data_IF_543027754774
#
_entry.id   IF_543027754774
#
_cell.length_a   1.000
_cell.length_b   1.000
_cell.length_c   1.000
_cell.angle_alpha   90.00
_cell.angle_beta   90.00
_cell.angle_gamma   90.00
#
_symmetry.space_group_name_H-M   'P 1'
#
loop_
_entity.id
_entity.type
_entity.pdbx_description
1 polymer ?
#
# COMPACT_ATOMS: atom_id res chain seq x y z
N UNK A 1 -39.17 -1.01 -17.13
CA UNK A 1 -38.45 -1.28 -17.44
C UNK A 1 -36.73 -0.53 -16.28
N UNK A 2 -36.48 -2.21 -15.69
CA UNK A 2 -35.52 -1.39 -14.53
C UNK A 2 -33.95 -1.37 -15.11
N UNK A 3 -33.63 -0.28 -15.52
CA UNK A 3 -32.11 0.14 -15.57
C UNK A 3 -31.07 -0.55 -14.97
N UNK A 4 -30.68 -1.15 -14.82
CA UNK A 4 -29.07 -1.74 -13.83
C UNK A 4 -28.35 -0.66 -14.08
N UNK A 5 -28.01 0.20 -13.54
CA UNK A 5 -26.91 1.33 -13.15
C UNK A 5 -25.76 0.33 -12.86
N UNK A 6 -25.12 0.06 -14.60
CA UNK A 6 -23.69 -0.72 -14.56
C UNK A 6 -22.47 -0.45 -13.99
N UNK A 7 -22.93 -0.22 -12.45
CA UNK A 7 -21.32 -0.42 -11.20
C UNK A 7 -20.35 0.73 -11.32
N UNK A 8 -21.06 2.07 -11.24
CA UNK A 8 -19.75 2.93 -11.01
C UNK A 8 -20.27 3.63 -9.14
N UNK A 9 -21.03 3.38 -8.70
CA UNK A 9 -21.23 3.15 -7.17
C UNK A 9 -20.05 3.26 -6.48
N UNK A 10 -18.97 2.00 -6.94
CA UNK A 10 -18.23 1.57 -5.73
C UNK A 10 -16.55 1.87 -6.43
N UNK A 11 -15.88 2.53 -5.78
CA UNK A 11 -14.34 2.80 -6.65
C UNK A 11 -13.41 1.56 -6.45
N UNK A 12 -12.88 1.27 -8.17
CA UNK A 12 -12.72 0.44 -8.74
C UNK A 12 -11.13 -0.14 -7.63
N UNK A 13 -11.00 0.58 -6.64
CA UNK A 13 -10.20 -0.04 -5.39
C UNK A 13 -11.16 0.18 -4.30
N UNK A 14 -10.22 -0.70 -3.36
CA UNK A 14 -10.85 -1.16 -1.72
C UNK A 14 -9.97 0.63 -0.87
N UNK A 15 -9.20 1.01 -1.22
CA UNK A 15 -8.25 1.82 -0.99
C UNK A 15 -9.22 3.17 -0.49
N UNK A 16 -9.13 3.19 1.56
CA UNK A 16 -9.95 4.90 2.18
C UNK A 16 -8.83 5.67 2.63
N UNK A 17 -9.20 7.22 2.62
CA UNK A 17 -8.51 7.71 3.91
C UNK A 17 -8.02 7.25 4.77
N UNK A 18 -7.03 7.49 5.26
CA UNK A 18 -6.29 7.22 6.35
C UNK A 18 -5.85 5.54 6.05
N UNK A 19 -5.77 4.50 5.16
CA UNK A 19 -4.94 3.95 4.72
C UNK A 19 -3.55 4.09 4.05
N UNK A 20 -2.30 3.15 4.02
CA UNK A 20 -1.64 3.59 3.52
C UNK A 20 -1.06 2.41 2.40
N UNK A 21 -0.34 3.34 1.33
CA UNK A 21 -0.04 2.91 0.13
C UNK A 21 1.63 2.93 -0.14
N UNK A 22 1.61 1.63 -1.22
CA UNK A 22 2.93 2.26 -1.92
C UNK A 22 2.71 2.40 -3.22
N UNK A 23 3.41 3.72 -3.85
CA UNK A 23 3.33 4.14 -5.12
C UNK A 23 4.66 3.71 -6.08
N UNK A 24 4.12 2.82 -7.34
CA UNK A 24 4.87 2.50 -8.33
C UNK A 24 6.33 3.45 -8.94
N UNK A 25 7.27 3.11 -8.60
CA UNK A 25 8.21 3.77 -9.27
C UNK A 25 8.46 3.24 -10.74
N UNK A 26 8.67 4.19 -11.95
CA UNK A 26 8.91 3.80 -13.45
C UNK A 26 10.65 3.62 -13.61
N UNK A 27 11.33 3.93 -12.28
CA UNK A 27 12.95 4.03 -12.62
C UNK A 27 13.50 2.59 -13.34
N UNK A 28 14.35 3.31 -14.49
CA UNK A 28 14.61 2.17 -15.46
C UNK A 28 15.49 0.91 -14.63
N UNK A 29 15.48 0.59 -13.46
CA UNK A 29 16.64 -0.27 -13.05
C UNK A 29 15.83 -1.38 -13.27
N UNK A 30 16.91 -2.71 -13.98
CA UNK A 30 15.36 -3.72 -14.22
C UNK A 30 15.61 -4.68 -12.92
N UNK A 31 16.39 -4.23 -11.54
CA UNK A 31 16.16 -5.07 -10.27
C UNK A 31 16.36 -3.90 -9.07
N UNK A 32 16.06 -3.16 -9.75
CA UNK A 32 15.61 -1.65 -8.81
C UNK A 32 13.99 -1.89 -7.98
N UNK A 33 13.67 -1.36 -6.62
CA UNK A 33 13.13 -1.12 -5.85
C UNK A 33 11.68 -0.91 -6.88
N UNK A 34 10.45 -1.24 -6.95
CA UNK A 34 9.72 -1.00 -8.18
C UNK A 34 8.46 -0.13 -7.44
N UNK A 35 8.17 -0.20 -5.75
CA UNK A 35 7.13 0.34 -5.07
C UNK A 35 8.05 1.44 -3.80
N UNK A 36 7.61 2.65 -4.48
CA UNK A 36 8.65 3.43 -3.24
C UNK A 36 7.45 3.83 -1.80
N UNK A 37 7.97 4.03 -1.02
CA UNK A 37 7.64 4.43 0.31
C UNK A 37 6.43 3.76 1.11
N UNK A 38 5.72 4.54 2.40
CA UNK A 38 4.35 4.48 2.45
C UNK A 38 3.75 5.55 2.60
N UNK A 39 2.59 6.17 2.01
CA UNK A 39 2.53 7.56 2.21
C UNK A 39 0.88 7.07 2.59
N UNK A 40 0.23 8.50 3.30
CA UNK A 40 -0.97 8.08 3.97
C UNK A 40 -2.22 8.50 2.72
N UNK A 41 -2.86 7.65 2.65
CA UNK A 41 -4.38 8.39 1.55
C UNK A 41 -4.83 9.23 2.24
N UNK A 42 -5.20 10.46 1.41
CA UNK A 42 -6.12 11.77 2.04
C UNK A 42 -7.31 11.59 1.16
N UNK A 43 -7.24 11.54 0.17
CA UNK A 43 -8.50 11.45 -0.40
C UNK A 43 -8.48 9.83 -1.77
N UNK A 44 -9.84 9.76 -1.87
CA UNK A 44 -10.30 9.06 -2.77
C UNK A 44 -11.29 9.50 -3.74
N UNK A 45 -10.91 9.16 -5.26
CA UNK A 45 -12.47 9.21 -6.34
C UNK A 45 -12.24 7.95 -7.28
N UNK A 46 -12.92 7.60 -8.22
CA UNK A 46 -13.37 6.21 -8.36
C UNK A 46 -11.80 5.74 -8.89
N UNK A 47 -11.14 5.91 -9.56
CA UNK A 47 -9.95 5.83 -10.22
C UNK A 47 -8.59 6.11 -9.96
N UNK A 48 -8.70 7.16 -8.66
CA UNK A 48 -7.36 7.80 -8.20
C UNK A 48 -7.60 8.38 -6.75
N UNK A 49 -6.00 8.37 -6.42
CA UNK A 49 -5.89 8.50 -5.32
C UNK A 49 -5.17 9.63 -4.68
N UNK A 50 -5.03 10.72 -3.69
CA UNK A 50 -4.69 11.45 -3.25
C UNK A 50 -3.50 11.25 -2.25
N UNK A 51 -2.14 11.39 -2.58
CA UNK A 51 -1.58 10.72 -1.02
C UNK A 51 -0.97 11.66 -0.85
N UNK A 52 -0.46 11.94 1.11
CA UNK A 52 0.29 13.25 1.75
C UNK A 52 1.39 13.07 1.23
N UNK A 53 1.89 14.15 0.33
CA UNK A 53 2.76 15.06 0.46
C UNK A 53 3.67 14.51 -1.15
N UNK A 54 2.34 14.05 -1.89
CA UNK A 54 2.52 14.15 -3.59
C UNK A 54 1.52 14.84 -3.78
N UNK A 55 1.95 15.48 -4.66
CA UNK A 55 1.15 17.18 -5.31
C UNK A 55 0.18 16.35 -6.60
N UNK A 56 0.23 15.31 -7.10
CA UNK A 56 -0.85 15.02 -8.32
C UNK A 56 -1.57 13.64 -7.86
N UNK A 57 -2.86 13.61 -8.75
CA UNK A 57 -3.25 12.25 -8.42
C UNK A 57 -2.69 10.92 -8.87
N UNK A 58 -2.65 9.94 -7.97
CA UNK A 58 -2.34 8.45 -8.49
C UNK A 58 -3.23 7.66 -9.36
N UNK A 59 -3.46 7.57 -10.19
CA UNK A 59 -4.04 6.15 -11.08
C UNK A 59 -4.19 4.44 -10.33
N UNK A 60 -5.79 3.93 -9.82
CA UNK A 60 -5.11 3.03 -9.01
C UNK A 60 -4.69 1.93 -9.81
N UNK A 61 -4.06 1.94 -10.70
CA UNK A 61 -3.21 1.07 -11.30
C UNK A 61 -1.21 1.05 -10.18
N UNK A 62 -1.11 2.31 -10.48
CA UNK A 62 0.01 2.66 -9.85
C UNK A 62 0.33 2.78 -8.79
N UNK A 63 -0.50 2.31 -7.20
CA UNK A 63 -0.44 1.92 -6.48
C UNK A 63 -0.78 0.28 -6.08
N UNK A 64 -0.49 0.00 -4.51
CA UNK A 64 -0.68 -0.97 -3.71
C UNK A 64 -0.80 -0.28 -2.09
N UNK A 65 -1.70 -1.34 -1.57
CA UNK A 65 -2.10 -1.04 -0.02
C UNK A 65 -1.16 -1.51 0.47
N UNK A 66 -0.38 -0.60 1.46
CA UNK A 66 0.51 -1.27 2.43
C UNK A 66 -0.02 -0.84 3.94
N UNK A 67 1.17 -2.16 4.53
CA UNK A 67 0.65 -2.24 5.67
C UNK A 67 0.45 -1.05 6.70
N UNK A 68 -0.49 -1.05 7.66
CA UNK A 68 -0.48 0.40 8.19
C UNK A 68 0.89 -0.07 9.14
N UNK A 69 1.70 1.02 9.59
CA UNK A 69 2.55 1.37 10.16
C UNK A 69 2.54 0.66 11.90
N UNK A 70 3.06 -0.25 12.28
CA UNK A 70 2.88 -0.99 13.39
C UNK A 70 3.07 0.59 14.37
N UNK A 71 2.52 0.75 15.48
CA UNK A 71 2.93 1.25 16.94
C UNK A 71 4.10 0.36 17.23
N UNK A 72 5.55 0.56 16.99
CA UNK A 72 6.84 0.26 17.29
C UNK A 72 6.28 -0.34 18.37
N UNK A 73 5.46 -1.75 18.61
CA UNK A 73 5.91 -2.90 19.88
C UNK A 73 6.30 -4.23 19.19
N UNK A 74 6.26 -4.41 18.07
CA UNK A 74 6.69 -5.49 17.45
C UNK A 74 8.32 -6.11 18.30
N UNK A 75 8.14 -6.33 19.33
CA UNK A 75 9.05 -7.09 20.02
C UNK A 75 9.53 -8.08 19.76
N UNK A 76 10.11 -8.70 17.90
CA UNK A 76 10.83 -9.92 17.88
C UNK A 76 11.70 -10.08 18.81
N UNK A 77 11.38 -11.62 18.98
CA UNK A 77 12.19 -12.19 19.42
C UNK A 77 13.08 -13.44 18.42
N UNK A 78 14.54 -12.50 18.65
CA UNK A 78 15.71 -14.08 17.96
C UNK A 78 15.69 -15.11 19.39
N UNK A 79 15.49 -16.46 18.64
CA UNK A 79 16.16 -17.30 19.64
C UNK A 79 16.79 -18.52 18.92
N UNK A 80 18.18 -18.72 19.57
CA UNK A 80 19.00 -19.48 18.73
C UNK A 80 18.53 -20.59 18.96
N UNK A 81 18.26 -21.23 18.12
CA UNK A 81 17.91 -23.22 18.38
C UNK A 81 19.32 -23.81 18.00
N UNK A 82 20.50 -23.12 17.05
CA UNK A 82 21.72 -24.14 16.98
C UNK A 82 22.93 -22.98 16.46
N UNK A 83 23.61 -23.87 16.43
CA UNK A 83 25.01 -22.91 16.16
C UNK A 83 24.91 -21.83 14.88
N UNK A 84 24.14 -22.69 13.77
CA UNK A 84 23.95 -21.65 12.71
C UNK A 84 22.15 -21.35 12.50
N UNK A 85 21.41 -21.81 13.26
CA UNK A 85 19.86 -21.58 13.26
C UNK A 85 19.18 -20.40 14.34
N UNK A 86 18.38 -19.63 13.68
CA UNK A 86 17.53 -18.25 14.54
C UNK A 86 16.14 -19.34 14.17
N UNK A 87 15.38 -19.13 15.29
CA UNK A 87 13.95 -18.80 14.89
C UNK A 87 13.35 -17.41 15.25
N UNK A 88 12.80 -17.30 14.40
CA UNK A 88 11.97 -15.45 14.90
C UNK A 88 11.01 -15.45 15.37
N UNK A 89 10.41 -14.88 16.20
CA UNK A 89 8.89 -14.73 17.28
C UNK A 89 8.64 -13.61 17.15
N UNK A 90 7.59 -12.99 15.87
CA UNK A 90 6.59 -11.92 15.92
C UNK A 90 5.44 -12.11 17.19
#
# INVERSE_FOLDING_TARGET
>A
MDTRSRGLDHPLHDVKPGDWIYIKSFTGHPLGEKWKGRYQTLLMTYTAVKARGITTWLHYSKIKKAPTPEKSTATWKAELIGPTSVHLRW
#
